data_IF_212116767996
#
_entry.id   IF_212116767996
#
_cell.length_a   1.000
_cell.length_b   1.000
_cell.length_c   1.000
_cell.angle_alpha   90.00
_cell.angle_beta   90.00
_cell.angle_gamma   90.00
#
_symmetry.space_group_name_H-M   'P 1'
#
loop_
_entity.id
_entity.type
_entity.pdbx_description
1 polymer ?
#
# COMPACT_ATOMS: atom_id res chain seq x y z
N UNK A 1 1.24 12.95 -11.54
CA UNK A 1 0.05 12.33 -10.58
C UNK A 1 0.22 12.52 -9.27
N UNK A 2 -0.77 12.86 -8.52
CA UNK A 2 -0.60 12.92 -6.66
C UNK A 2 -1.85 12.35 -6.31
N UNK A 3 -2.15 11.04 -6.08
CA UNK A 3 -3.32 10.55 -5.64
C UNK A 3 -2.70 9.94 -4.03
N UNK A 4 -4.30 10.28 -3.56
CA UNK A 4 -4.30 9.66 -1.99
C UNK A 4 -3.82 8.30 -1.97
N UNK A 5 -3.59 7.78 -0.83
CA UNK A 5 -3.16 6.33 -0.60
C UNK A 5 -4.69 5.49 0.24
N UNK A 6 -5.44 6.78 0.34
CA UNK A 6 -6.61 6.67 1.78
C UNK A 6 -7.96 6.36 0.94
N UNK A 7 -7.50 6.34 -0.47
CA UNK A 7 -8.80 6.14 -1.45
C UNK A 7 -8.48 5.00 -2.21
N UNK A 8 -9.12 4.05 -3.17
CA UNK A 8 -8.85 3.40 -3.90
C UNK A 8 -8.06 3.73 -5.33
N UNK A 9 -7.33 3.33 -5.56
CA UNK A 9 -6.72 3.69 -6.95
C UNK A 9 -6.09 2.87 -7.70
N UNK A 10 -6.37 3.17 -9.23
CA UNK A 10 -5.44 2.16 -9.86
C UNK A 10 -4.07 2.91 -10.76
N UNK A 11 -2.77 2.33 -10.28
CA UNK A 11 -1.88 2.96 -11.64
C UNK A 11 -1.54 1.99 -12.99
N UNK A 12 -2.48 1.34 -12.90
CA UNK A 12 -2.44 0.82 -14.48
C UNK A 12 -0.93 -0.47 -14.85
N UNK A 13 -0.39 -0.20 -13.62
CA UNK A 13 0.75 -1.42 -13.56
C UNK A 13 1.38 -1.76 -12.22
N UNK A 14 2.01 -3.29 -12.05
CA UNK A 14 2.00 -3.92 -11.00
C UNK A 14 3.88 -3.74 -10.64
N UNK A 15 4.22 -4.03 -9.49
CA UNK A 15 5.37 -3.84 -9.15
C UNK A 15 6.36 -5.31 -8.29
N UNK A 16 7.35 -5.64 -8.69
CA UNK A 16 8.03 -6.86 -7.78
C UNK A 16 8.07 -6.83 -6.65
N UNK A 17 8.23 -5.15 -6.13
CA UNK A 17 8.19 -4.31 -4.41
C UNK A 17 7.39 -3.74 -4.09
N UNK A 18 6.82 -3.85 -3.27
CA UNK A 18 6.00 -2.71 -2.60
C UNK A 18 6.12 -2.28 -1.07
N UNK A 19 6.80 -1.15 -0.48
CA UNK A 19 7.39 -0.76 0.19
C UNK A 19 6.78 0.35 0.69
N UNK A 20 6.12 0.10 2.69
CA UNK A 20 5.86 1.14 3.25
C UNK A 20 6.52 1.27 4.45
N UNK A 21 6.74 2.74 4.36
CA UNK A 21 8.34 3.18 5.50
C UNK A 21 6.95 3.73 6.44
N UNK A 22 6.77 3.55 7.61
CA UNK A 22 6.48 4.83 9.04
C UNK A 22 4.91 5.55 8.24
N UNK A 23 4.07 4.75 7.75
CA UNK A 23 3.20 5.38 6.94
C UNK A 23 1.34 5.08 7.45
N UNK A 24 1.13 3.78 8.20
CA UNK A 24 0.25 2.91 7.88
C UNK A 24 0.02 3.04 10.01
N UNK A 25 0.76 3.52 10.35
CA UNK A 25 0.45 3.42 12.08
C UNK A 25 -0.33 4.77 12.17
N UNK A 26 -0.14 6.10 11.40
CA UNK A 26 -0.95 6.96 11.65
C UNK A 26 -2.39 7.03 11.09
N UNK A 27 -2.65 6.08 10.73
CA UNK A 27 -4.20 5.67 10.32
C UNK A 27 -4.90 5.02 10.95
N UNK A 28 -6.56 5.37 11.15
CA UNK A 28 -7.22 4.35 11.63
C UNK A 28 -7.47 3.09 11.21
N UNK A 29 -7.56 2.03 11.71
CA UNK A 29 -8.33 0.86 11.15
C UNK A 29 -8.67 0.49 9.81
N UNK A 30 -9.81 1.09 9.07
CA UNK A 30 -10.35 0.91 8.05
C UNK A 30 -9.76 2.00 6.84
N UNK A 31 -8.59 2.68 7.24
CA UNK A 31 -8.05 3.30 6.21
C UNK A 31 -6.29 2.75 6.15
N UNK A 32 -6.14 1.85 6.76
CA UNK A 32 -5.24 0.75 7.01
C UNK A 32 -5.23 -0.13 6.18
N UNK A 33 -6.60 -0.74 5.75
CA UNK A 33 -6.78 -1.85 5.07
C UNK A 33 -7.10 -1.57 3.50
N UNK A 34 -7.62 0.30 3.26
CA UNK A 34 -7.50 0.89 2.09
C UNK A 34 -5.84 0.42 1.53
N UNK A 35 -5.17 1.35 2.60
CA UNK A 35 -3.50 1.43 2.15
C UNK A 35 -3.13 0.10 1.54
N UNK A 36 -3.50 -1.10 2.72
CA UNK A 36 -2.50 -2.41 2.56
C UNK A 36 -3.50 -2.62 0.73
N UNK A 37 -4.79 -2.90 0.57
CA UNK A 37 -5.11 -3.09 -0.56
C UNK A 37 -4.74 -2.65 -1.59
N UNK A 38 -4.67 -1.53 -1.94
CA UNK A 38 -3.90 -0.56 -2.83
C UNK A 38 -2.48 -1.05 -3.26
N UNK A 39 -1.76 -1.24 -1.70
CA UNK A 39 -0.16 -2.13 -2.30
C UNK A 39 -0.41 -3.79 -2.98
N UNK A 40 -1.46 -4.46 -2.34
CA UNK A 40 -1.59 -5.69 -2.58
C UNK A 40 -2.00 -5.77 -3.91
N UNK A 41 -2.79 -4.90 -4.79
CA UNK A 41 -3.44 -4.76 -6.33
C UNK A 41 -2.21 -4.41 -6.94
N UNK A 42 -1.52 -3.46 -6.75
CA UNK A 42 -0.16 -3.12 -7.77
C UNK A 42 1.13 -4.51 -7.27
N UNK A 43 1.33 -5.49 -6.75
CA UNK A 43 2.10 -6.48 -6.25
C UNK A 43 1.70 -7.39 -7.22
N UNK A 44 3.01 -8.15 -8.25
CA UNK A 44 2.73 -8.55 -9.47
C UNK A 44 2.26 -9.98 -8.38
N UNK A 45 2.57 -11.32 -9.37
CA UNK A 45 2.41 -12.47 -8.43
C UNK A 45 3.92 -12.92 -7.90
N UNK A 46 3.94 -13.30 -7.33
CA UNK A 46 5.23 -13.78 -6.43
C UNK A 46 6.03 -12.40 -5.94
N UNK A 47 5.63 -11.39 -5.79
CA UNK A 47 6.24 -9.94 -5.18
C UNK A 47 6.58 -9.95 -3.87
N UNK A 48 7.41 -9.07 -3.50
CA UNK A 48 7.36 -8.59 -1.87
C UNK A 48 6.20 -7.57 -1.24
N UNK A 49 5.62 -7.73 -0.81
CA UNK A 49 5.20 -7.10 0.08
C UNK A 49 5.57 -6.70 1.53
N UNK A 50 6.36 -5.43 1.75
CA UNK A 50 7.26 -4.93 2.89
C UNK A 50 6.57 -4.25 4.23
N UNK A 51 6.57 -4.41 4.79
CA UNK A 51 6.23 -2.92 6.04
C UNK A 51 7.22 -2.81 7.04
N UNK A 52 7.80 -1.47 7.02
CA UNK A 52 8.34 -1.08 8.14
C UNK A 52 7.57 0.14 8.84
N UNK A 53 7.22 -0.12 10.13
CA UNK A 53 6.17 0.75 10.74
C UNK A 53 6.75 0.34 12.26
N UNK A 54 5.82 1.77 12.67
CA UNK A 54 6.23 1.58 14.17
C UNK A 54 5.25 1.04 15.34
N UNK A 55 5.42 0.10 16.03
CA UNK A 55 4.52 -0.73 16.83
C UNK A 55 3.59 0.05 18.13
#
# INVERSE_FOLDING_TARGET
>A
MNQRIDVEFDLGKQYDIVFISFVIHGFPNEIRKTVIKNAFNHLKPNGRFIILDFA
#
